data_IF_536562458291
#
_entry.id   IF_536562458291
#
_cell.length_a   1.000
_cell.length_b   1.000
_cell.length_c   1.000
_cell.angle_alpha   90.00
_cell.angle_beta   90.00
_cell.angle_gamma   90.00
#
_symmetry.space_group_name_H-M   'P 1'
#
loop_
_entity.id
_entity.type
_entity.pdbx_description
1 polymer ?
#
# COMPACT_ATOMS: atom_id res chain seq x y z
N UNK A 1 33.54 31.00 -47.48
CA UNK A 1 32.07 30.95 -47.03
C UNK A 1 31.86 30.09 -45.88
N UNK A 2 32.62 28.88 -45.47
CA UNK A 2 32.80 28.18 -43.91
C UNK A 2 32.71 29.03 -42.52
N UNK A 3 33.71 30.82 -43.16
CA UNK A 3 33.54 31.61 -42.12
C UNK A 3 32.15 32.24 -41.90
N UNK A 4 31.03 32.58 -42.89
CA UNK A 4 29.96 32.76 -42.62
C UNK A 4 28.73 32.06 -42.20
N UNK A 5 29.32 30.31 -42.19
CA UNK A 5 28.72 29.30 -41.51
C UNK A 5 28.63 29.78 -40.23
N UNK A 6 30.11 29.46 -40.08
CA UNK A 6 30.23 29.68 -38.19
C UNK A 6 30.09 30.69 -37.79
N UNK A 7 29.78 31.89 -38.13
CA UNK A 7 29.15 33.24 -37.45
C UNK A 7 27.86 33.25 -37.64
N UNK A 8 27.17 32.75 -38.44
CA UNK A 8 25.48 32.28 -37.94
C UNK A 8 25.17 31.64 -36.85
N UNK A 9 26.32 30.46 -37.16
CA UNK A 9 26.24 29.31 -36.16
C UNK A 9 26.70 30.03 -34.57
N UNK A 10 27.69 30.70 -34.58
CA UNK A 10 27.68 31.29 -33.17
C UNK A 10 26.60 32.37 -32.58
N UNK A 11 26.19 33.24 -33.61
CA UNK A 11 24.80 34.08 -33.91
C UNK A 11 23.81 33.52 -32.91
N UNK A 12 23.18 32.06 -33.53
CA UNK A 12 22.75 31.54 -33.27
C UNK A 12 22.51 31.16 -31.96
N UNK A 13 23.73 30.09 -31.28
CA UNK A 13 23.54 29.64 -30.61
C UNK A 13 23.63 31.11 -29.06
N UNK A 14 23.79 32.26 -29.34
CA UNK A 14 24.58 32.82 -28.68
C UNK A 14 22.77 33.24 -28.20
N UNK A 15 22.31 33.77 -29.30
CA UNK A 15 20.61 33.90 -28.98
C UNK A 15 19.63 32.77 -28.70
N UNK A 16 19.65 31.50 -28.55
CA UNK A 16 19.53 30.69 -27.62
C UNK A 16 19.54 30.51 -26.36
N UNK A 17 21.14 30.81 -26.04
CA UNK A 17 21.79 31.06 -24.41
C UNK A 17 21.19 31.97 -24.05
N UNK A 18 20.88 33.07 -24.84
CA UNK A 18 20.02 34.52 -24.11
C UNK A 18 18.20 34.12 -24.00
N UNK A 19 18.07 32.82 -24.91
CA UNK A 19 16.41 32.33 -24.75
C UNK A 19 16.44 31.82 -23.38
N UNK A 20 17.77 31.24 -23.37
CA UNK A 20 17.31 29.79 -22.42
C UNK A 20 17.40 30.16 -20.96
N UNK A 21 18.14 31.65 -20.69
CA UNK A 21 18.26 32.28 -19.29
C UNK A 21 16.74 32.78 -19.34
N UNK A 22 15.78 33.09 -20.21
CA UNK A 22 14.36 33.89 -19.88
C UNK A 22 13.37 32.67 -19.59
N UNK A 23 13.50 31.43 -20.29
CA UNK A 23 12.46 30.21 -19.93
C UNK A 23 12.12 30.25 -18.42
N UNK A 24 11.39 30.08 -18.60
CA UNK A 24 10.68 29.87 -17.15
C UNK A 24 9.67 29.19 -16.89
N UNK A 25 9.05 28.17 -17.84
CA UNK A 25 8.16 26.94 -18.12
C UNK A 25 8.48 26.09 -18.84
N UNK A 26 8.32 24.64 -18.18
CA UNK A 26 8.58 23.41 -19.01
C UNK A 26 8.40 23.47 -20.33
N UNK A 27 6.69 24.10 -20.70
CA UNK A 27 6.54 24.26 -22.36
C UNK A 27 7.82 25.07 -22.79
N UNK A 28 8.02 25.64 -22.71
CA UNK A 28 8.94 26.86 -23.12
C UNK A 28 9.90 26.41 -22.90
N UNK A 29 10.58 25.46 -22.53
CA UNK A 29 11.85 24.28 -22.08
C UNK A 29 12.14 23.44 -23.30
N UNK A 30 10.44 22.58 -23.01
CA UNK A 30 10.59 21.72 -24.42
C UNK A 30 10.53 21.94 -25.58
N UNK A 31 9.98 22.99 -26.10
CA UNK A 31 10.40 23.74 -27.58
C UNK A 31 11.51 24.23 -28.08
N UNK A 32 12.57 24.61 -26.57
CA UNK A 32 13.57 25.17 -27.24
C UNK A 32 14.54 23.73 -27.16
N UNK A 33 13.81 22.91 -25.94
CA UNK A 33 15.12 21.12 -26.30
C UNK A 33 14.92 20.91 -27.59
N UNK A 34 13.12 20.62 -28.41
CA UNK A 34 12.64 20.33 -29.48
C UNK A 34 13.84 20.66 -30.63
N UNK A 35 13.88 22.02 -30.76
CA UNK A 35 14.53 23.05 -31.20
C UNK A 35 15.83 22.72 -31.92
N UNK A 36 16.70 22.65 -30.43
CA UNK A 36 18.68 22.24 -30.58
C UNK A 36 18.50 20.78 -30.95
N UNK A 37 17.51 19.66 -30.91
CA UNK A 37 17.98 18.43 -31.10
C UNK A 37 17.56 18.25 -32.10
N UNK A 38 16.30 18.32 -32.64
CA UNK A 38 15.21 17.66 -34.10
C UNK A 38 15.95 18.44 -34.99
N UNK A 39 15.59 20.17 -34.85
CA UNK A 39 15.20 20.78 -35.90
C UNK A 39 16.35 22.05 -36.45
N UNK A 40 17.55 22.16 -35.41
CA UNK A 40 18.58 23.07 -35.62
C UNK A 40 19.81 22.23 -37.20
N UNK A 41 19.82 20.68 -36.73
CA UNK A 41 20.70 19.36 -37.23
C UNK A 41 20.19 19.11 -38.10
N UNK A 42 18.22 19.36 -38.73
CA UNK A 42 17.75 18.49 -39.40
C UNK A 42 17.67 18.69 -40.89
N UNK A 43 17.35 18.21 -41.96
CA UNK A 43 17.88 17.66 -42.87
C UNK A 43 16.81 19.03 -43.67
N UNK A 44 15.91 20.08 -43.21
CA UNK A 44 15.37 21.20 -43.14
C UNK A 44 16.28 22.74 -42.93
N UNK A 45 17.37 22.67 -41.97
CA UNK A 45 18.31 23.43 -41.71
C UNK A 45 19.38 23.08 -41.94
N UNK A 46 20.38 22.67 -41.41
CA UNK A 46 22.18 22.27 -41.39
C UNK A 46 22.51 21.51 -42.39
N UNK A 47 21.04 20.01 -42.46
CA UNK A 47 21.12 19.04 -42.97
C UNK A 47 20.96 18.95 -44.12
N UNK A 48 20.63 20.29 -44.82
CA UNK A 48 19.82 20.62 -45.91
C UNK A 48 20.85 19.76 -47.62
N UNK A 49 20.12 19.18 -48.33
CA UNK A 49 20.69 18.41 -49.51
C UNK A 49 21.37 19.50 -50.02
N UNK A 50 21.17 20.73 -50.31
CA UNK A 50 21.02 21.81 -51.46
C UNK A 50 22.64 22.71 -50.60
N UNK A 51 22.84 21.73 -49.24
CA UNK A 51 24.43 22.78 -48.77
C UNK A 51 25.13 21.47 -49.12
N UNK A 52 24.94 20.46 -49.43
CA UNK A 52 25.59 19.16 -49.14
C UNK A 52 26.74 19.11 -49.85
N UNK A 53 27.37 20.21 -50.76
CA UNK A 53 28.75 20.81 -51.49
C UNK A 53 29.33 21.25 -50.63
N UNK A 54 28.73 22.06 -49.66
CA UNK A 54 29.66 23.18 -48.54
C UNK A 54 29.96 22.20 -46.91
N UNK A 55 29.10 20.97 -47.17
CA UNK A 55 29.02 20.28 -45.84
C UNK A 55 29.36 21.28 -44.18
N UNK A 56 28.39 21.72 -44.05
CA UNK A 56 28.17 23.50 -43.12
C UNK A 56 28.44 22.30 -41.60
N UNK A 57 28.30 20.90 -41.55
CA UNK A 57 28.48 20.17 -40.39
C UNK A 57 30.04 19.88 -39.70
N UNK A 58 30.97 20.33 -41.14
CA UNK A 58 32.40 20.62 -41.15
C UNK A 58 32.63 22.36 -40.14
N UNK A 59 31.68 22.55 -40.68
CA UNK A 59 32.48 24.21 -40.30
C UNK A 59 31.61 25.15 -38.90
N UNK A 60 30.87 23.74 -38.13
CA UNK A 60 30.32 24.39 -36.82
C UNK A 60 30.95 23.91 -35.78
N UNK A 61 31.09 24.87 -34.46
CA UNK A 61 31.30 24.51 -33.57
C UNK A 61 30.47 23.36 -32.51
N UNK A 62 30.46 21.84 -33.13
CA UNK A 62 29.82 20.86 -32.10
C UNK A 62 29.72 20.65 -30.91
N UNK A 63 30.90 21.36 -30.17
CA UNK A 63 31.23 21.17 -28.97
C UNK A 63 30.49 22.30 -28.36
N UNK A 64 30.63 23.50 -28.56
CA UNK A 64 29.71 24.81 -28.09
C UNK A 64 28.31 24.28 -28.15
N UNK A 65 27.50 23.36 -29.39
CA UNK A 65 26.13 23.42 -29.68
C UNK A 65 26.38 22.34 -28.47
N UNK A 66 26.68 21.10 -28.22
CA UNK A 66 26.35 20.12 -27.25
C UNK A 66 26.63 21.31 -25.77
N UNK A 67 27.60 21.83 -25.29
CA UNK A 67 27.58 22.68 -23.81
C UNK A 67 25.92 23.42 -24.22
N UNK A 68 25.57 23.93 -25.21
CA UNK A 68 24.18 24.60 -25.36
C UNK A 68 22.69 23.41 -24.66
N UNK A 69 23.15 22.49 -25.54
CA UNK A 69 21.91 21.47 -25.67
C UNK A 69 22.07 21.16 -24.07
N UNK A 70 23.24 21.07 -23.35
CA UNK A 70 23.21 20.44 -21.58
C UNK A 70 22.66 21.53 -21.37
N UNK A 71 23.42 22.62 -21.19
CA UNK A 71 22.24 23.69 -20.79
C UNK A 71 20.65 23.66 -20.36
N UNK A 72 20.40 23.82 -22.03
CA UNK A 72 19.31 23.67 -22.04
C UNK A 72 18.25 22.50 -21.40
N UNK A 73 18.65 21.36 -21.25
CA UNK A 73 18.61 19.86 -20.90
C UNK A 73 18.46 20.05 -18.82
N UNK A 74 19.13 20.95 -18.67
CA UNK A 74 19.47 21.49 -17.02
C UNK A 74 18.21 22.23 -16.98
N UNK A 75 18.06 23.25 -17.76
CA UNK A 75 17.01 24.08 -17.21
C UNK A 75 15.56 23.79 -17.24
N UNK A 76 15.65 23.01 -18.41
CA UNK A 76 14.08 21.93 -18.68
C UNK A 76 13.88 21.34 -17.14
N UNK A 77 15.11 20.53 -16.86
CA UNK A 77 14.91 19.74 -15.27
C UNK A 77 14.07 20.62 -14.62
N UNK A 78 14.88 21.96 -14.30
CA UNK A 78 14.51 22.67 -13.11
C UNK A 78 13.04 22.93 -13.34
N UNK A 79 12.85 23.70 -14.42
CA UNK A 79 11.33 24.35 -15.01
C UNK A 79 10.54 22.88 -14.37
N UNK A 80 10.78 21.67 -15.03
CA UNK A 80 10.03 20.19 -14.70
C UNK A 80 9.59 20.25 -13.26
N UNK A 81 11.12 20.10 -12.39
CA UNK A 81 10.69 19.90 -10.90
C UNK A 81 9.72 20.99 -10.24
N UNK A 82 10.20 21.86 -10.81
CA UNK A 82 9.07 23.41 -10.16
C UNK A 82 7.90 23.47 -9.98
N UNK A 83 7.58 22.89 -11.34
CA UNK A 83 5.78 22.77 -11.82
C UNK A 83 5.16 21.26 -11.04
N UNK A 84 6.01 20.54 -11.49
CA UNK A 84 5.40 19.25 -10.96
C UNK A 84 5.60 19.19 -9.36
N UNK A 85 6.56 19.76 -8.25
CA UNK A 85 6.14 20.23 -7.27
C UNK A 85 5.03 21.00 -6.90
N UNK A 86 5.31 21.98 -7.51
CA UNK A 86 3.49 23.05 -7.40
C UNK A 86 2.30 21.97 -7.68
N UNK A 87 2.30 21.13 -9.17
CA UNK A 87 1.17 20.75 -8.92
C UNK A 87 0.59 19.24 -7.80
N UNK A 88 1.62 18.64 -7.70
CA UNK A 88 1.62 17.63 -6.13
C UNK A 88 1.22 18.46 -5.02
N UNK A 89 2.12 19.40 -4.84
CA UNK A 89 1.53 20.53 -3.24
C UNK A 89 0.06 20.88 -3.97
N UNK A 90 -0.51 21.04 -5.04
CA UNK A 90 -1.89 22.08 -4.93
C UNK A 90 -2.79 20.17 -4.92
N UNK A 91 -2.66 19.38 -5.37
CA UNK A 91 -2.74 17.94 -5.01
C UNK A 91 -3.35 17.58 -3.84
N UNK A 92 -2.22 17.97 -2.87
CA UNK A 92 -2.32 17.72 -1.73
C UNK A 92 -2.96 18.47 -0.83
N UNK A 93 -3.43 19.82 -1.09
CA UNK A 93 -4.09 20.85 -0.70
C UNK A 93 -5.58 20.50 -0.93
N UNK A 94 -5.84 19.89 -2.34
CA UNK A 94 -7.07 19.76 -2.78
C UNK A 94 -7.92 18.78 -1.75
N UNK A 95 -6.86 17.45 -1.84
CA UNK A 95 -7.42 16.02 -0.96
C UNK A 95 -7.49 16.54 0.57
N UNK A 96 -6.81 17.50 1.13
CA UNK A 96 -7.33 18.03 2.20
C UNK A 96 -8.57 19.45 2.43
N UNK A 97 -8.67 19.57 1.26
CA UNK A 97 -10.28 20.26 1.34
C UNK A 97 -11.38 20.17 1.27
N UNK A 98 -11.32 18.53 0.74
CA UNK A 98 -12.58 17.61 0.28
C UNK A 98 -13.26 17.96 -0.85
N UNK A 99 -12.38 19.07 -1.77
CA UNK A 99 -13.26 19.32 -3.22
C UNK A 99 -13.12 18.97 -4.31
N UNK A 100 -12.00 17.43 -4.02
CA UNK A 100 -12.23 16.94 -5.48
C UNK A 100 -13.47 15.76 -5.17
N UNK A 101 -14.49 16.16 -6.47
CA UNK A 101 -15.43 15.51 -6.51
C UNK A 101 -14.89 14.44 -7.22
N UNK A 102 -13.40 13.51 -7.53
CA UNK A 102 -13.10 12.44 -7.83
C UNK A 102 -12.03 12.19 -7.10
N UNK A 103 -12.59 10.77 -6.06
CA UNK A 103 -12.04 10.07 -4.88
C UNK A 103 -10.39 9.66 -4.66
N UNK A 104 -9.81 9.93 -5.50
CA UNK A 104 -8.64 9.14 -5.91
C UNK A 104 -7.46 10.09 -5.92
N UNK A 105 -6.34 10.75 -4.74
CA UNK A 105 -4.98 11.31 -5.34
C UNK A 105 -4.16 11.03 -6.00
N UNK A 106 -4.22 9.44 -6.07
CA UNK A 106 -3.02 8.36 -6.76
C UNK A 106 -3.52 8.82 -8.33
N UNK A 107 -5.08 9.18 -8.95
CA UNK A 107 -5.11 9.24 -10.37
C UNK A 107 -4.13 10.81 -10.74
N UNK A 108 -4.19 11.99 -10.05
CA UNK A 108 -3.85 13.21 -9.81
C UNK A 108 -2.25 13.25 -9.86
N UNK A 109 -2.17 12.15 -8.89
CA UNK A 109 -0.43 12.41 -8.36
C UNK A 109 0.34 11.52 -10.38
N UNK A 110 -0.11 10.65 -10.65
CA UNK A 110 0.15 9.67 -11.77
C UNK A 110 -0.17 10.31 -12.93
N UNK A 111 -0.87 11.12 -12.96
CA UNK A 111 -1.18 11.88 -14.41
C UNK A 111 -0.23 13.25 -14.35
N UNK A 112 0.25 13.78 -12.81
CA UNK A 112 1.27 14.93 -12.73
C UNK A 112 2.69 13.98 -13.04
N UNK A 113 3.05 12.79 -13.03
CA UNK A 113 4.34 12.40 -12.94
C UNK A 113 4.56 11.91 -14.20
N UNK A 114 3.34 11.69 -14.95
CA UNK A 114 3.32 10.99 -15.99
C UNK A 114 3.28 11.75 -17.46
N UNK A 115 2.75 12.65 -16.99
CA UNK A 115 2.66 13.49 -18.48
C UNK A 115 3.95 14.12 -18.86
N UNK A 116 4.54 15.13 -17.96
CA UNK A 116 5.86 15.75 -18.41
C UNK A 116 6.66 14.74 -19.14
N UNK A 117 7.21 13.14 -18.63
CA UNK A 117 8.39 12.16 -19.40
C UNK A 117 7.47 11.87 -20.91
N UNK A 118 6.01 12.05 -21.16
CA UNK A 118 5.70 11.93 -22.02
C UNK A 118 6.09 12.96 -23.22
N UNK A 119 5.72 13.83 -22.79
CA UNK A 119 6.38 15.17 -23.79
C UNK A 119 7.80 14.92 -23.99
N UNK A 120 8.77 14.67 -23.09
CA UNK A 120 9.69 14.79 -23.11
C UNK A 120 10.38 13.43 -24.01
N UNK A 121 9.63 12.36 -24.11
CA UNK A 121 9.91 11.06 -25.15
C UNK A 121 9.52 11.44 -26.55
N UNK A 122 8.62 12.59 -27.21
CA UNK A 122 8.59 13.08 -28.52
C UNK A 122 9.70 13.56 -28.99
N UNK A 123 10.55 13.98 -27.94
CA UNK A 123 11.71 14.96 -28.72
C UNK A 123 12.74 13.61 -28.34
N UNK A 124 13.35 12.85 -27.28
CA UNK A 124 13.87 11.90 -27.46
C UNK A 124 13.84 10.85 -26.26
N UNK A 125 14.20 9.68 -26.54
CA UNK A 125 14.05 8.56 -25.48
C UNK A 125 14.93 8.93 -24.05
N UNK A 126 16.55 9.71 -23.94
CA UNK A 126 16.79 9.89 -23.44
C UNK A 126 16.88 11.33 -22.78
N UNK A 127 16.14 12.03 -23.05
CA UNK A 127 15.66 12.98 -22.59
C UNK A 127 13.93 12.89 -21.33
N UNK A 128 13.00 11.97 -21.84
CA UNK A 128 12.37 10.71 -21.30
C UNK A 128 12.74 10.61 -19.79
N UNK A 129 13.82 9.85 -19.63
CA UNK A 129 14.35 9.01 -18.82
C UNK A 129 14.70 10.88 -17.67
N UNK A 130 15.29 11.49 -18.24
CA UNK A 130 15.88 12.50 -17.13
C UNK A 130 14.93 13.28 -16.67
N UNK A 131 13.96 13.57 -17.25
CA UNK A 131 12.37 13.98 -16.88
C UNK A 131 11.85 13.03 -16.16
N UNK A 132 12.07 12.02 -16.55
CA UNK A 132 11.09 10.99 -15.64
C UNK A 132 12.32 10.69 -14.17
N UNK A 133 12.94 10.63 -14.24
CA UNK A 133 14.05 10.82 -12.87
C UNK A 133 13.59 12.18 -12.63
N UNK A 134 13.51 13.34 -12.69
CA UNK A 134 13.22 14.47 -11.87
C UNK A 134 11.72 14.41 -11.50
N UNK A 135 11.13 14.07 -12.09
CA UNK A 135 9.48 14.25 -11.51
C UNK A 135 9.66 13.13 -10.35
N UNK A 136 10.27 11.50 -10.23
CA UNK A 136 10.25 10.63 -9.53
C UNK A 136 10.62 11.27 -8.13
N UNK A 137 12.18 12.48 -8.09
CA UNK A 137 12.49 12.93 -7.34
C UNK A 137 11.30 13.76 -6.40
N UNK A 138 10.54 14.74 -7.00
CA UNK A 138 9.44 15.38 -6.50
C UNK A 138 8.84 14.61 -5.81
N UNK A 139 8.02 13.24 -6.51
CA UNK A 139 7.05 12.81 -5.92
C UNK A 139 7.92 11.82 -4.46
N UNK A 140 9.56 11.41 -4.69
CA UNK A 140 9.66 10.79 -3.39
C UNK A 140 9.54 11.92 -2.40
N UNK A 141 9.76 13.17 -2.65
CA UNK A 141 9.75 14.46 -1.17
C UNK A 141 8.09 14.75 -0.92
N UNK A 142 7.28 14.26 -2.32
CA UNK A 142 5.72 14.39 -1.97
C UNK A 142 5.57 13.24 -0.57
N UNK A 143 5.84 12.58 -1.04
CA UNK A 143 5.18 11.34 -0.32
C UNK A 143 5.91 11.48 1.05
N UNK A 144 7.26 11.78 1.60
CA UNK A 144 7.44 12.14 2.52
C UNK A 144 6.31 12.83 3.07
N UNK A 145 6.13 14.05 2.77
CA UNK A 145 5.39 14.81 3.70
C UNK A 145 4.32 14.32 3.76
N UNK A 146 3.39 13.51 2.90
CA UNK A 146 1.86 13.03 2.56
C UNK A 146 2.06 11.77 4.05
N UNK A 147 3.14 11.23 4.14
CA UNK A 147 2.91 10.20 5.43
C UNK A 147 3.49 11.13 6.64
N UNK A 148 4.20 11.89 6.59
CA UNK A 148 4.45 13.15 7.81
C UNK A 148 3.26 13.74 8.26
N UNK A 149 2.17 14.02 7.28
CA UNK A 149 0.97 14.53 7.62
C UNK A 149 0.02 13.57 7.96
N UNK A 150 -0.28 12.20 7.58
CA UNK A 150 -0.66 11.36 8.12
C UNK A 150 -0.73 10.55 9.62
N UNK A 151 0.54 11.12 9.57
CA UNK A 151 1.34 10.64 11.07
C UNK A 151 0.94 11.59 12.33
N UNK A 152 0.36 13.22 12.15
CA UNK A 152 -0.04 13.61 12.62
C UNK A 152 -1.71 13.46 13.12
N UNK A 153 -2.80 13.11 12.53
CA UNK A 153 -3.51 12.88 12.73
C UNK A 153 -4.32 12.19 13.68
N UNK A 154 -5.00 13.00 14.79
CA UNK A 154 -4.96 12.30 16.51
C UNK A 154 -6.16 11.16 16.21
N UNK A 155 -6.94 11.04 15.45
CA UNK A 155 -8.47 10.26 14.95
C UNK A 155 -9.07 10.53 13.73
N UNK A 156 -8.00 9.63 12.93
CA UNK A 156 -8.31 9.31 11.39
C UNK A 156 -9.90 8.78 11.20
N UNK A 157 -10.64 8.82 10.05
CA UNK A 157 -11.26 7.88 10.01
C UNK A 157 -11.15 6.54 8.94
N UNK A 158 -12.00 5.60 9.49
CA UNK A 158 -11.80 4.68 8.53
C UNK A 158 -11.60 4.84 7.09
N UNK A 159 -12.76 5.23 6.93
CA UNK A 159 -12.81 5.71 5.14
C UNK A 159 -11.40 6.53 4.75
N UNK A 160 -10.81 7.20 5.74
CA UNK A 160 -9.53 7.66 4.91
C UNK A 160 -8.59 7.17 5.37
N UNK A 161 -8.93 5.98 5.89
CA UNK A 161 -7.36 5.15 6.25
C UNK A 161 -8.01 4.29 4.85
N UNK A 162 -8.64 4.11 4.54
CA UNK A 162 -8.86 3.37 3.57
C UNK A 162 -8.61 3.91 1.91
N UNK A 163 -8.93 5.05 1.78
CA UNK A 163 -8.49 6.06 1.00
C UNK A 163 -6.84 6.02 0.54
N UNK A 164 -6.13 5.64 1.72
CA UNK A 164 -4.70 6.09 2.09
C UNK A 164 -3.75 4.53 1.69
N UNK A 165 -4.97 3.39 1.79
CA UNK A 165 -4.53 1.83 1.54
C UNK A 165 -4.33 1.82 -0.26
N UNK A 166 -5.57 2.38 -0.41
CA UNK A 166 -5.94 2.65 -1.94
C UNK A 166 -4.50 3.47 -2.58
N UNK A 167 -4.70 4.95 -2.11
CA UNK A 167 -3.46 5.28 -2.85
C UNK A 167 -2.31 5.03 -2.87
N UNK A 168 -1.19 4.37 -2.11
CA UNK A 168 -0.74 3.24 -1.49
C UNK A 168 -0.47 2.39 -2.66
N UNK A 169 -1.58 1.73 -2.73
CA UNK A 169 -1.40 0.49 -3.91
C UNK A 169 -1.29 0.63 -5.03
N UNK A 170 -2.28 1.61 -5.78
CA UNK A 170 -2.04 2.34 -7.01
C UNK A 170 -0.90 2.81 -7.35
N UNK A 171 -0.54 3.61 -6.46
CA UNK A 171 0.57 4.45 -6.34
C UNK A 171 1.96 3.41 -6.70
N UNK A 172 2.07 2.58 -5.45
CA UNK A 172 3.09 1.54 -5.83
C UNK A 172 2.79 0.39 -7.33
N UNK A 173 1.88 0.10 -7.78
CA UNK A 173 1.52 -0.45 -8.88
C UNK A 173 2.04 0.34 -10.20
N UNK A 174 1.93 1.66 -10.03
CA UNK A 174 2.52 2.45 -11.68
C UNK A 174 3.83 2.52 -11.60
N UNK A 175 4.17 2.97 -10.14
CA UNK A 175 6.01 2.84 -9.62
C UNK A 175 6.27 1.47 -10.35
N UNK A 176 5.83 0.45 -10.17
CA UNK A 176 6.83 -1.25 -10.29
C UNK A 176 6.47 -1.57 -11.90
N UNK A 177 5.10 -1.02 -12.39
CA UNK A 177 4.76 -1.34 -13.99
C UNK A 177 5.95 -0.59 -14.72
N UNK A 178 6.62 0.44 -14.21
CA UNK A 178 7.64 1.55 -14.75
C UNK A 178 8.73 0.83 -15.13
N UNK A 179 9.53 1.01 -17.00
CA UNK A 179 10.23 0.06 -17.42
C UNK A 179 11.87 0.36 -16.74
N UNK A 180 12.18 1.24 -15.71
CA UNK A 180 13.32 1.36 -15.26
C UNK A 180 13.26 1.64 -14.28
N UNK A 181 14.26 0.81 -12.80
CA UNK A 181 13.74 1.03 -11.41
C UNK A 181 15.52 2.29 -11.17
N UNK A 182 14.99 3.39 -10.61
CA UNK A 182 16.75 4.14 -10.37
C UNK A 182 16.08 3.93 -8.64
N UNK A 183 17.26 5.29 -7.92
CA UNK A 183 17.38 5.10 -6.30
C UNK A 183 15.86 6.05 -6.36
N UNK A 184 15.52 7.05 -6.90
CA UNK A 184 14.15 7.90 -6.50
C UNK A 184 13.26 6.42 -6.49
N UNK A 185 12.79 5.68 -7.64
CA UNK A 185 11.81 4.67 -7.38
C UNK A 185 11.95 3.58 -6.13
N UNK A 186 13.18 3.23 -5.68
CA UNK A 186 12.65 2.52 -4.65
C UNK A 186 12.74 2.91 -2.88
N UNK A 187 13.25 4.74 -3.17
CA UNK A 187 12.74 5.46 -2.21
C UNK A 187 11.48 5.84 -2.06
N UNK A 188 10.39 5.82 -3.12
CA UNK A 188 9.47 6.42 -3.72
C UNK A 188 8.36 4.94 -2.88
N UNK A 189 8.77 3.71 -3.03
CA UNK A 189 8.06 2.36 -2.75
C UNK A 189 8.23 2.18 -1.11
N UNK A 190 9.51 2.69 -0.79
CA UNK A 190 9.98 2.46 0.84
C UNK A 190 8.99 3.38 1.52
N UNK A 191 8.55 4.65 0.78
CA UNK A 191 8.01 5.81 1.43
C UNK A 191 6.58 4.85 2.03
N UNK A 192 5.66 4.62 0.21
CA UNK A 192 4.27 3.94 0.23
C UNK A 192 3.77 2.80 1.43
N UNK A 193 5.70 1.57 1.42
CA UNK A 193 5.30 0.81 2.33
C UNK A 193 5.30 1.24 4.06
N UNK A 194 6.06 1.90 4.25
CA UNK A 194 5.82 2.61 5.86
C UNK A 194 4.81 2.76 5.88
N UNK A 195 3.89 4.03 4.47
CA UNK A 195 2.39 4.84 4.94
C UNK A 195 1.58 3.98 5.14
N UNK A 196 1.66 2.67 4.37
CA UNK A 196 0.65 1.59 4.44
C UNK A 196 0.73 0.46 5.62
N UNK A 197 2.08 0.44 6.10
CA UNK A 197 2.27 -0.11 7.28
C UNK A 197 1.46 0.49 8.35
N UNK A 198 2.03 1.81 8.99
CA UNK A 198 1.09 2.97 9.34
C UNK A 198 -0.01 2.89 9.63
N UNK A 199 -0.73 2.91 8.23
CA UNK A 199 -2.27 3.22 8.41
C UNK A 199 -2.79 1.45 8.74
N UNK A 200 -2.32 0.36 8.14
CA UNK A 200 -2.46 -0.39 8.98
C UNK A 200 -2.74 -0.94 10.48
N UNK A 201 -1.89 -0.34 10.86
CA UNK A 201 -1.60 -0.53 12.50
C UNK A 201 -2.04 0.36 12.50
N UNK A 202 -2.99 1.49 12.54
CA UNK A 202 -3.86 2.26 12.74
C UNK A 202 -5.22 2.06 12.71
N UNK A 203 -5.74 1.04 12.05
CA UNK A 203 -6.85 0.51 11.79
C UNK A 203 -7.06 -0.57 11.99
N UNK A 204 -5.83 -1.48 13.04
CA UNK A 204 -5.95 -2.36 13.99
C UNK A 204 -5.95 -2.34 14.94
N UNK A 205 -5.96 -0.83 15.28
CA UNK A 205 -5.84 -0.53 16.92
C UNK A 205 -7.12 0.02 16.74
N UNK A 206 -8.16 0.80 15.80
CA UNK A 206 -9.22 0.97 16.27
C UNK A 206 -10.14 -0.04 16.19
N UNK A 207 -9.59 -1.46 15.37
CA UNK A 207 -11.06 -2.20 15.26
C UNK A 207 -10.23 -3.23 16.55
N UNK A 208 -8.94 -3.49 17.31
CA UNK A 208 -9.04 -3.74 18.60
C UNK A 208 -9.50 -3.46 19.79
N UNK A 209 -9.57 -2.00 19.81
CA UNK A 209 -10.12 -0.74 20.91
C UNK A 209 -11.81 -1.55 20.50
N UNK A 210 -12.27 -1.36 19.52
CA UNK A 210 -14.04 -1.73 19.34
C UNK A 210 -14.41 -3.42 19.89
N UNK A 211 -13.46 -3.88 19.61
CA UNK A 211 -13.60 -5.16 19.99
C UNK A 211 -13.40 -5.58 21.58
N UNK A 212 -12.51 -4.73 21.76
CA UNK A 212 -11.82 -5.27 23.71
C UNK A 212 -13.20 -4.33 24.12
N UNK A 213 -13.88 -3.09 24.03
CA UNK A 213 -14.75 -2.42 24.27
C UNK A 213 -16.10 -3.00 24.38
N UNK A 214 -16.64 -3.69 23.22
CA UNK A 214 -17.71 -4.55 23.26
C UNK A 214 -17.82 -5.82 23.89
N UNK A 215 -16.47 -7.04 24.10
CA UNK A 215 -16.49 -8.23 24.29
C UNK A 215 -16.03 -7.96 25.80
N UNK A 216 -15.26 -7.58 26.36
CA UNK A 216 -15.14 -7.00 28.01
C UNK A 216 -16.36 -7.41 28.44
N UNK A 217 -17.98 -6.36 27.94
CA UNK A 217 -18.72 -5.90 28.60
C UNK A 217 -19.77 -7.62 28.51
N UNK A 218 -19.39 -7.85 27.44
CA UNK A 218 -20.40 -9.29 26.56
C UNK A 218 -20.14 -10.46 27.30
N UNK A 219 -18.94 -10.65 28.10
CA UNK A 219 -18.26 -11.09 28.89
C UNK A 219 -18.52 -11.46 30.26
N UNK A 220 -19.15 -10.06 30.50
CA UNK A 220 -19.19 -9.77 32.28
C UNK A 220 -20.86 -9.93 32.62
N UNK A 221 -21.37 -9.02 31.45
CA UNK A 221 -22.93 -9.06 32.10
C UNK A 221 -23.65 -8.75 31.07
N UNK A 222 -23.32 -8.29 29.76
CA UNK A 222 -24.14 -8.13 28.95
C UNK A 222 -24.01 -8.41 27.34
N UNK A 223 -25.50 -9.53 27.19
CA UNK A 223 -25.75 -10.12 25.71
C UNK A 223 -25.48 -9.66 24.85
N UNK A 224 -26.12 -8.31 24.79
CA UNK A 224 -26.79 -7.40 23.69
C UNK A 224 -25.28 -7.15 22.99
N UNK A 225 -23.95 -6.67 23.76
CA UNK A 225 -23.34 -6.00 23.48
C UNK A 225 -22.47 -6.60 22.30
N UNK A 226 -22.34 -8.36 22.26
CA UNK A 226 -21.77 -8.66 20.96
C UNK A 226 -22.46 -8.09 19.50
N UNK A 227 -23.68 -8.27 19.58
CA UNK A 227 -24.77 -7.22 18.21
C UNK A 227 -23.92 -6.27 18.48
N UNK A 228 -24.16 -5.18 19.48
CA UNK A 228 -23.62 -3.69 19.26
C UNK A 228 -22.41 -4.00 18.06
N UNK A 229 -21.32 -4.90 18.41
CA UNK A 229 -20.14 -4.95 17.89
C UNK A 229 -20.45 -5.44 16.85
N UNK A 230 -21.38 -6.20 16.23
CA UNK A 230 -21.08 -6.68 14.80
C UNK A 230 -22.23 -5.38 14.06
N UNK A 231 -22.88 -4.89 14.69
CA UNK A 231 -23.67 -3.32 14.19
C UNK A 231 -22.39 -2.31 13.59
N UNK A 232 -21.75 -2.38 14.61
CA UNK A 232 -20.57 -0.88 14.76
C UNK A 232 -19.32 -1.21 14.04
N UNK A 233 -19.07 -3.21 13.50
CA UNK A 233 -18.39 -3.37 12.27
C UNK A 233 -19.01 -2.79 11.15
N UNK A 234 -20.64 -3.38 10.96
CA UNK A 234 -21.03 -3.24 9.36
C UNK A 234 -21.24 -1.72 9.17
N UNK A 235 -21.63 -1.03 9.97
CA UNK A 235 -21.94 0.51 10.32
C UNK A 235 -20.64 1.31 9.55
N UNK A 236 -19.26 0.85 10.14
CA UNK A 236 -18.43 1.24 9.79
C UNK A 236 -17.39 0.78 8.77
N UNK A 237 -17.72 -0.35 8.15
CA UNK A 237 -17.01 -0.61 7.31
C UNK A 237 -17.92 -1.41 5.58
N UNK A 238 -19.32 -0.30 5.88
CA UNK A 238 -20.15 -0.72 4.71
C UNK A 238 -19.54 0.69 4.00
N UNK A 239 -20.03 0.82 2.76
CA UNK A 239 -19.53 1.47 1.43
C UNK A 239 -18.45 2.10 1.76
N UNK A 240 -17.02 1.44 1.53
CA UNK A 240 -15.66 2.19 1.80
C UNK A 240 -15.55 2.04 0.00
N UNK A 241 -14.83 3.09 0.45
CA UNK A 241 -14.38 3.61 -1.25
C UNK A 241 -12.86 2.55 -1.66
N UNK A 242 -12.88 2.02 -3.03
CA UNK A 242 -11.79 1.62 -3.81
C UNK A 242 -11.96 0.39 -4.64
N UNK A 243 -11.07 0.03 -3.80
CA UNK A 243 -10.88 -1.74 -4.87
C UNK A 243 -11.19 -3.05 -3.59
N UNK A 244 -11.94 -3.89 -4.76
CA UNK A 244 -12.24 -4.94 -3.58
C UNK A 244 -11.19 -5.59 -3.16
N UNK A 245 -9.56 -5.85 -3.67
CA UNK A 245 -8.43 -6.37 -2.77
C UNK A 245 -8.26 -5.74 -1.93
N UNK A 246 -8.36 -4.55 -1.37
CA UNK A 246 -7.94 -4.00 -0.48
C UNK A 246 -9.06 -3.67 0.70
N UNK A 247 -10.20 -3.97 0.51
CA UNK A 247 -11.35 -4.19 1.31
C UNK A 247 -11.27 -5.79 1.99
N UNK A 248 -10.80 -6.57 0.82
CA UNK A 248 -11.03 -7.90 1.21
C UNK A 248 -9.82 -8.10 2.47
N UNK A 249 -8.21 -7.60 2.24
CA UNK A 249 -7.41 -7.38 2.90
C UNK A 249 -7.70 -6.94 4.44
N UNK A 250 -8.58 -5.89 4.38
CA UNK A 250 -8.58 -5.23 5.51
C UNK A 250 -9.41 -6.25 6.03
N UNK A 251 -10.76 -6.58 5.80
CA UNK A 251 -11.59 -7.58 6.15
C UNK A 251 -11.15 -8.78 7.22
N UNK A 252 -10.09 -9.47 5.92
CA UNK A 252 -9.30 -10.64 6.41
C UNK A 252 -8.71 -10.12 8.15
N UNK A 253 -7.91 -8.92 7.88
CA UNK A 253 -7.58 -8.83 8.98
C UNK A 253 -7.99 -7.93 10.45
N UNK A 254 -9.24 -7.80 10.07
CA UNK A 254 -10.34 -7.08 10.93
C UNK A 254 -10.83 -8.36 11.96
N UNK A 255 -11.38 -9.45 10.84
CA UNK A 255 -12.16 -10.87 10.95
C UNK A 255 -11.10 -11.32 12.18
N UNK A 256 -9.78 -11.49 11.36
CA UNK A 256 -8.99 -12.45 12.77
C UNK A 256 -8.53 -11.90 13.87
N UNK A 257 -8.46 -10.59 13.86
CA UNK A 257 -8.11 -10.08 14.82
C UNK A 257 -9.85 -9.68 16.29
N UNK A 258 -11.03 -9.73 15.44
CA UNK A 258 -12.23 -10.00 16.30
C UNK A 258 -11.48 -10.98 17.01
N UNK A 259 -12.42 -12.18 15.97
CA UNK A 259 -12.17 -13.68 16.70
C UNK A 259 -10.94 -14.04 17.29
N UNK A 260 -9.60 -13.38 17.12
CA UNK A 260 -8.77 -13.48 18.46
C UNK A 260 -9.19 -12.85 20.25
N UNK A 261 -9.59 -11.41 19.62
CA UNK A 261 -10.06 -10.96 21.13
C UNK A 261 -11.36 -11.16 21.51
N UNK A 262 -12.43 -12.40 21.31
CA UNK A 262 -13.24 -13.02 21.50
C UNK A 262 -12.49 -14.30 21.83
N UNK A 263 -12.50 -14.70 21.72
CA UNK A 263 -11.01 -16.05 22.25
C UNK A 263 -10.61 -15.98 23.71
N UNK A 264 -9.80 -14.64 23.38
CA UNK A 264 -8.82 -14.35 24.54
C UNK A 264 -9.94 -14.33 26.03
N UNK A 265 -11.18 -13.55 25.48
CA UNK A 265 -12.40 -12.66 26.86
C UNK A 265 -12.54 -14.18 27.29
N UNK A 266 -12.79 -15.12 25.53
CA UNK A 266 -13.95 -16.46 26.59
C UNK A 266 -12.71 -17.41 27.65
N UNK A 267 -11.48 -17.50 27.31
CA UNK A 267 -10.80 -18.04 27.99
C UNK A 267 -10.34 -17.38 29.26
N UNK A 268 -10.40 -15.89 29.76
CA UNK A 268 -10.73 -15.02 30.80
C UNK A 268 -11.97 -15.21 31.66
N UNK A 269 -12.76 -15.46 30.94
CA UNK A 269 -13.56 -15.31 31.88
C UNK A 269 -13.97 -16.81 32.43
N UNK A 270 -15.18 -16.96 33.74
CA UNK A 270 -15.41 -17.64 34.14
C UNK A 270 -16.71 -18.74 34.13
N UNK A 271 -15.82 -19.73 33.23
CA UNK A 271 -16.75 -20.86 33.41
C UNK A 271 -18.23 -21.26 34.02
N UNK A 272 -18.02 -20.95 34.83
CA UNK A 272 -19.80 -20.94 35.83
C UNK A 272 -19.92 -19.86 35.77
N UNK A 273 -19.67 -18.33 35.90
CA UNK A 273 -20.44 -17.26 35.66
C UNK A 273 -20.58 -17.45 33.91
N UNK A 274 -20.44 -18.17 32.95
CA UNK A 274 -20.83 -18.08 32.15
C UNK A 274 -21.95 -19.00 31.78
N UNK A 275 -21.27 -20.87 32.30
CA UNK A 275 -22.67 -21.15 32.53
C UNK A 275 -24.06 -20.78 33.02
N UNK A 276 -24.04 -19.60 34.05
CA UNK A 276 -25.29 -19.04 34.57
C UNK A 276 -25.84 -18.01 33.57
N UNK A 277 -25.40 -17.45 32.70
CA UNK A 277 -25.28 -16.23 32.69
C UNK A 277 -25.81 -17.07 30.86
N UNK A 278 -25.32 -17.67 30.07
CA UNK A 278 -25.49 -18.38 28.77
C UNK A 278 -26.66 -19.18 28.50
N UNK A 279 -26.94 -19.79 29.24
CA UNK A 279 -27.70 -20.93 29.99
C UNK A 279 -26.82 -22.35 29.76
N UNK A 280 -26.90 -23.71 29.94
CA UNK A 280 -25.86 -24.39 30.32
C UNK A 280 -24.81 -24.61 29.32
N UNK A 281 -25.20 -24.38 27.67
CA UNK A 281 -24.23 -24.45 26.72
C UNK A 281 -23.68 -23.62 26.20
N UNK A 282 -22.58 -23.34 27.45
CA UNK A 282 -21.71 -22.50 26.29
C UNK A 282 -21.10 -22.62 25.11
N UNK A 283 -21.37 -24.06 24.91
CA UNK A 283 -20.22 -24.46 23.37
C UNK A 283 -21.08 -24.14 22.10
N UNK A 284 -22.58 -24.24 22.48
CA UNK A 284 -23.43 -23.90 21.38
C UNK A 284 -23.35 -21.98 21.08
N UNK A 285 -23.30 -21.66 22.02
CA UNK A 285 -23.56 -20.10 22.31
C UNK A 285 -22.31 -19.70 21.69
N UNK A 286 -21.33 -20.18 21.71
CA UNK A 286 -19.97 -19.60 21.04
C UNK A 286 -19.94 -20.08 19.85
N UNK A 287 -20.31 -20.97 19.43
CA UNK A 287 -20.39 -21.73 17.80
C UNK A 287 -21.38 -20.73 17.51
N UNK A 288 -22.60 -20.26 17.95
CA UNK A 288 -23.73 -19.40 17.07
C UNK A 288 -23.12 -17.85 16.70
N UNK A 289 -22.35 -17.09 17.34
CA UNK A 289 -21.38 -16.35 17.62
C UNK A 289 -20.54 -16.06 16.67
N UNK A 290 -20.11 -17.68 16.76
CA UNK A 290 -18.95 -17.39 15.45
C UNK A 290 -19.76 -17.19 13.75
N UNK A 291 -20.64 -18.29 13.91
CA UNK A 291 -21.80 -18.24 12.82
C UNK A 291 -21.67 -16.61 12.03
N UNK A 292 -22.30 -15.89 13.49
CA UNK A 292 -22.82 -14.85 13.50
C UNK A 292 -21.59 -13.61 12.59
N UNK A 293 -20.75 -14.13 13.40
CA UNK A 293 -19.39 -13.02 13.05
C UNK A 293 -18.93 -13.47 11.75
N UNK A 294 -19.04 -14.37 11.19
CA UNK A 294 -18.58 -15.10 9.90
C UNK A 294 -19.73 -14.37 8.69
N UNK A 295 -20.68 -14.46 8.70
CA UNK A 295 -21.97 -13.93 8.06
C UNK A 295 -21.87 -12.06 7.71
N UNK A 296 -21.63 -11.71 9.02
CA UNK A 296 -20.79 -10.34 9.25
C UNK A 296 -19.91 -9.71 8.05
N UNK A 297 -19.20 -10.54 8.31
CA UNK A 297 -17.79 -10.24 7.55
C UNK A 297 -18.00 -11.09 6.13
N UNK A 298 -18.72 -11.83 5.62
CA UNK A 298 -19.11 -12.36 4.34
C UNK A 298 -19.78 -11.38 3.58
N UNK A 299 -20.79 -10.88 4.27
CA UNK A 299 -21.89 -9.45 3.76
C UNK A 299 -20.27 -8.23 3.24
N UNK A 300 -19.73 -7.66 4.38
CA UNK A 300 -18.89 -6.97 4.00
C UNK A 300 -17.71 -6.93 2.73
N UNK A 301 -17.37 -8.34 2.47
CA UNK A 301 -16.26 -8.79 1.75
C UNK A 301 -16.50 -10.23 1.23
N UNK A 302 -17.49 -10.38 0.49
CA UNK A 302 -17.77 -11.74 -0.14
C UNK A 302 -16.34 -12.37 -0.46
N UNK A 303 -16.14 -13.47 -0.29
CA UNK A 303 -15.62 -14.62 -0.25
C UNK A 303 -13.93 -14.72 0.82
N UNK A 304 -14.70 -14.07 2.18
CA UNK A 304 -13.79 -13.89 2.83
C UNK A 304 -13.52 -15.07 3.34
N UNK A 305 -11.90 -15.26 3.92
CA UNK A 305 -12.29 -17.06 4.57
C UNK A 305 -12.57 -17.16 5.71
N UNK A 306 -12.70 -17.94 6.03
CA UNK A 306 -13.41 -18.49 7.56
C UNK A 306 -12.20 -18.37 8.77
N UNK A 307 -12.43 -17.00 9.48
CA UNK A 307 -11.00 -17.06 10.35
C UNK A 307 -11.38 -16.68 12.20
N UNK A 308 -12.87 -17.69 12.09
CA UNK A 308 -13.11 -18.40 13.28
C UNK A 308 -13.04 -19.51 13.60
N UNK A 309 -12.19 -20.11 12.86
CA UNK A 309 -12.70 -22.07 13.22
C UNK A 309 -12.44 -22.34 14.45
N UNK A 310 -11.11 -21.81 15.48
CA UNK A 310 -10.95 -22.29 16.17
C UNK A 310 -12.32 -22.05 17.42
N UNK A 311 -13.08 -20.77 17.46
CA UNK A 311 -14.19 -20.60 17.82
C UNK A 311 -15.63 -21.66 17.72
N UNK A 312 -15.63 -21.85 16.35
CA UNK A 312 -16.27 -23.36 15.94
C UNK A 312 -15.97 -24.60 16.94
N UNK A 313 -14.72 -24.84 16.51
CA UNK A 313 -14.16 -26.08 17.85
C UNK A 313 -14.30 -26.23 18.83
N UNK A 314 -14.96 -24.73 19.81
CA UNK A 314 -15.53 -24.97 20.88
C UNK A 314 -16.06 -25.97 21.35
N UNK A 315 -17.30 -26.00 20.93
CA UNK A 315 -18.02 -26.93 21.34
C UNK A 315 -18.03 -27.87 21.08
N UNK A 316 -17.46 -28.51 19.86
CA UNK A 316 -16.76 -29.60 19.91
C UNK A 316 -15.67 -30.05 21.35
N UNK A 317 -14.82 -29.71 21.30
CA UNK A 317 -13.56 -28.97 22.08
C UNK A 317 -14.06 -29.75 24.11
N UNK A 318 -15.48 -28.80 24.14
CA UNK A 318 -16.31 -28.53 25.52
C UNK A 318 -16.92 -29.85 25.39
N UNK A 319 -17.26 -30.54 24.78
CA UNK A 319 -18.45 -31.46 24.90
C UNK A 319 -17.46 -32.61 24.29
N UNK A 320 -16.40 -32.93 24.18
CA UNK A 320 -15.52 -33.90 24.55
C UNK A 320 -15.36 -34.60 25.57
N UNK A 321 -15.87 -36.22 25.72
CA UNK A 321 -15.88 -36.50 27.16
C UNK A 321 -14.45 -37.65 27.21
N UNK A 322 -14.16 -38.20 25.65
CA UNK A 322 -12.75 -38.89 25.66
C UNK A 322 -12.30 -37.84 25.55
N UNK A 323 -10.84 -38.27 26.45
CA UNK A 323 -9.50 -37.32 26.29
C UNK A 323 -8.87 -38.02 25.16
N UNK A 324 -9.29 -38.68 24.32
CA UNK A 324 -8.22 -39.18 23.10
C UNK A 324 -9.03 -38.43 22.13
N UNK A 325 -10.44 -38.37 22.12
CA UNK A 325 -11.57 -37.28 21.27
C UNK A 325 -10.64 -36.13 21.04
N UNK A 326 -10.44 -35.32 22.44
CA UNK A 326 -9.89 -34.04 22.43
C UNK A 326 -8.46 -33.68 21.83
N UNK A 327 -7.77 -34.77 22.03
CA UNK A 327 -6.27 -34.71 21.67
C UNK A 327 -6.74 -34.78 19.88
N UNK A 328 -7.71 -35.49 19.37
CA UNK A 328 -8.06 -35.57 17.88
C UNK A 328 -8.57 -33.77 17.32
N UNK A 329 -9.53 -33.38 18.11
CA UNK A 329 -9.96 -32.06 18.12
C UNK A 329 -8.75 -30.75 17.97
N UNK A 330 -8.43 -30.79 19.03
CA UNK A 330 -6.74 -30.27 19.64
C UNK A 330 -5.65 -30.06 18.34
N UNK A 331 -5.79 -31.47 17.65
CA UNK A 331 -4.78 -31.58 16.69
C UNK A 331 -5.41 -30.57 15.06
N UNK A 332 -6.59 -30.95 15.10
CA UNK A 332 -7.49 -30.26 14.22
C UNK A 332 -7.04 -28.91 14.08
N UNK A 333 -7.55 -28.27 15.67
CA UNK A 333 -7.26 -27.05 15.79
C UNK A 333 -6.24 -26.50 15.42
N UNK A 334 -5.17 -26.90 15.53
CA UNK A 334 -3.76 -26.67 15.73
C UNK A 334 -3.60 -26.64 13.90
N UNK A 335 -3.51 -27.98 13.74
CA UNK A 335 -3.07 -27.96 11.94
C UNK A 335 -3.93 -27.16 11.51
N UNK A 336 -5.28 -26.69 11.68
CA UNK A 336 -5.75 -25.78 10.53
C UNK A 336 -6.34 -24.39 10.63
N UNK A 337 -6.59 -24.21 12.19
CA UNK A 337 -6.34 -22.52 12.45
C UNK A 337 -5.58 -21.82 13.54
N UNK A 338 -4.53 -21.56 13.35
CA UNK A 338 -3.33 -21.18 13.42
C UNK A 338 -3.34 -20.13 12.93
N UNK A 339 -3.95 -18.76 13.14
CA UNK A 339 -3.82 -17.56 12.42
C UNK A 339 -2.68 -16.71 12.93
N UNK A 340 -2.53 -16.70 14.46
CA UNK A 340 -1.57 -15.59 15.13
C UNK A 340 -0.56 -16.72 16.01
N UNK A 341 0.77 -15.78 15.86
CA UNK A 341 2.19 -17.13 16.75
C UNK A 341 1.70 -17.27 18.37
N UNK A 342 1.01 -16.11 18.81
CA UNK A 342 0.14 -16.22 19.69
C UNK A 342 -1.12 -17.13 19.96
N UNK A 343 -1.37 -17.31 19.16
CA UNK A 343 -2.55 -18.18 19.37
C UNK A 343 -2.10 -19.70 19.24
N UNK A 344 -0.87 -19.80 19.26
CA UNK A 344 -0.35 -21.26 19.77
C UNK A 344 -0.38 -21.11 21.46
N UNK A 345 -0.32 -20.21 22.35
CA UNK A 345 -0.34 -20.05 23.46
C UNK A 345 -2.13 -19.97 23.93
N UNK A 346 -3.04 -19.65 23.05
CA UNK A 346 -4.54 -19.90 23.25
C UNK A 346 -5.19 -21.21 23.30
N UNK A 347 -4.40 -22.15 22.59
CA UNK A 347 -4.93 -23.54 22.21
C UNK A 347 -4.42 -24.27 23.89
N UNK A 348 -3.60 -24.40 24.45
CA UNK A 348 -3.44 -24.91 26.17
C UNK A 348 -3.99 -24.04 26.93
N UNK A 349 -4.25 -22.78 27.19
CA UNK A 349 -4.92 -21.63 27.90
C UNK A 349 -6.62 -22.02 27.90
N UNK A 350 -7.18 -22.48 26.18
CA UNK A 350 -8.43 -22.89 26.51
C UNK A 350 -8.74 -24.65 26.82
N UNK A 351 -7.91 -25.23 26.61
CA UNK A 351 -7.75 -26.42 27.36
C UNK A 351 -7.90 -26.32 28.86
N UNK A 352 -7.30 -25.62 29.34
CA UNK A 352 -7.28 -25.55 30.83
C UNK A 352 -8.59 -24.40 31.31
N UNK A 353 -8.79 -23.58 30.43
CA UNK A 353 -10.47 -22.95 30.68
C UNK A 353 -11.71 -24.06 30.58
N UNK A 354 -11.41 -24.99 29.57
CA UNK A 354 -12.59 -26.63 29.59
C UNK A 354 -12.11 -27.04 30.79
N UNK A 355 -11.34 -27.14 31.76
CA UNK A 355 -10.85 -27.99 33.00
C UNK A 355 -10.22 -29.04 33.50
N UNK A 356 -9.01 -28.98 32.07
CA UNK A 356 -7.98 -29.89 32.25
C UNK A 356 -7.08 -29.98 33.22
N UNK A 357 -6.32 -30.90 33.78
CA UNK A 357 -5.01 -30.51 34.51
C UNK A 357 -3.87 -30.41 33.76
N UNK A 358 -2.74 -29.59 34.36
CA UNK A 358 -1.53 -29.47 33.89
C UNK A 358 -0.63 -30.68 33.40
N UNK A 359 -0.87 -31.62 33.71
CA UNK A 359 -0.92 -32.77 33.30
C UNK A 359 -1.23 -33.24 31.95
N UNK A 360 -2.28 -33.61 31.88
CA UNK A 360 -3.34 -33.80 30.61
C UNK A 360 -3.03 -32.93 29.78
N UNK A 361 -2.73 -31.39 29.79
CA UNK A 361 -2.31 -30.19 28.86
C UNK A 361 -1.12 -30.87 28.38
N UNK A 362 0.18 -31.01 28.95
CA UNK A 362 1.39 -31.62 28.54
C UNK A 362 1.05 -32.64 27.99
N UNK A 363 0.46 -33.50 27.93
CA UNK A 363 0.16 -34.58 27.25
C UNK A 363 -0.41 -34.22 25.74
N UNK A 364 -1.61 -33.64 25.73
CA UNK A 364 -1.99 -32.85 24.73
C UNK A 364 -0.54 -31.88 23.95
N UNK A 365 -0.18 -31.31 24.34
CA UNK A 365 1.37 -30.65 23.86
C UNK A 365 2.37 -31.49 23.50
N UNK A 366 2.20 -32.81 23.75
CA UNK A 366 3.58 -33.42 23.50
C UNK A 366 3.05 -34.20 22.09
N UNK A 367 1.56 -34.65 21.86
CA UNK A 367 0.88 -34.82 21.05
C UNK A 367 0.93 -34.30 19.87
N UNK A 368 0.96 -32.90 20.18
CA UNK A 368 0.89 -31.76 19.21
C UNK A 368 2.19 -31.36 18.38
N UNK A 369 3.47 -31.43 19.31
CA UNK A 369 4.62 -31.42 18.42
C UNK A 369 4.84 -32.74 18.29
N UNK A 370 4.45 -33.46 18.29
CA UNK A 370 4.63 -35.07 17.07
C UNK A 370 4.18 -35.11 16.04
N UNK A 371 2.63 -33.96 15.87
CA UNK A 371 2.34 -33.88 15.06
C UNK A 371 2.50 -32.73 14.26
N UNK A 372 3.58 -31.77 14.56
CA UNK A 372 3.82 -30.03 14.01
C UNK A 372 4.77 -30.60 12.87
N UNK A 373 5.59 -31.62 13.12
CA UNK A 373 6.61 -32.25 12.54
C UNK A 373 6.55 -32.64 11.26
N UNK A 374 5.49 -32.46 10.74
CA UNK A 374 4.91 -31.90 9.22
C UNK A 374 4.67 -30.90 8.93
N UNK A 375 5.57 -30.07 8.59
CA UNK A 375 5.59 -28.59 7.73
C UNK A 375 4.19 -28.29 7.30
N UNK A 376 3.89 -26.67 7.55
CA UNK A 376 3.08 -25.82 6.69
C UNK A 376 3.73 -26.00 5.27
N UNK A 377 2.35 -25.87 4.36
CA UNK A 377 2.47 -25.60 3.23
C UNK A 377 3.00 -23.90 2.61
N UNK A 378 4.30 -23.60 3.12
CA UNK A 378 4.88 -22.56 2.62
C UNK A 378 4.40 -21.94 1.10
N UNK A 379 3.94 -21.04 0.39
CA UNK A 379 4.12 -19.81 -0.63
C UNK A 379 4.55 -18.82 -0.50
N UNK A 380 5.43 -18.94 -1.25
CA UNK A 380 6.72 -18.20 -0.64
C UNK A 380 6.88 -16.65 -0.52
N UNK A 381 7.98 -16.43 0.79
CA UNK A 381 8.92 -15.18 0.74
C UNK A 381 9.77 -15.11 -0.45
N UNK A 382 10.25 -14.18 -0.92
CA UNK A 382 11.11 -13.93 -1.83
C UNK A 382 12.50 -14.58 -1.30
N UNK A 383 13.60 -15.33 -2.31
CA UNK A 383 14.76 -15.43 -2.57
C UNK A 383 15.46 -13.97 -2.38
N UNK A 384 16.10 -13.83 -1.37
CA UNK A 384 17.23 -12.91 -1.65
C UNK A 384 18.53 -13.53 -1.73
N UNK A 385 18.82 -13.94 -2.88
CA UNK A 385 20.08 -14.52 -2.96
C UNK A 385 21.36 -13.10 -2.77
N UNK A 386 22.16 -13.52 -1.95
CA UNK A 386 23.32 -12.49 -1.51
C UNK A 386 24.29 -12.98 -2.97
N UNK A 387 24.71 -11.43 -3.29
CA UNK A 387 26.23 -11.39 -3.77
C UNK A 387 26.22 -9.90 -3.32
#
# INVERSE_FOLDING_TARGET
>A
MGCLIECYHRQTVDHLDGLLQNVRSSRSSFVLMNWILNTYLSPDLLGNPELQEMDPIKEVDLLLFSELAEKAKIKLIENVKKEVKSSLENILQNDRGGKTGKDELYVDTIQCIHAMPTEARKISQQLSYYVQEACFQELTMFLANYTAEKAKEEKPEIKDLFKTLMNCKELKHYIQTTDKKTSPFNEAVAHLDRMEAFTLKLLKEIVADMAENHLKKYFKSDNKEFFHLLHDVKSRFSELPGSKDVQMKVMEDSYKLIAHVYLKHLIQSSRRKLMKNWSPEVGLRVAEDAELLHETFSELAPGVREWNGMLLKVKELYEDKSFEAMKMTAASIQNEYHTWSEDLKLLPALLKWKGLSRQKIREVEIVLEDVSDYQPRFVPACSCFTS
#
